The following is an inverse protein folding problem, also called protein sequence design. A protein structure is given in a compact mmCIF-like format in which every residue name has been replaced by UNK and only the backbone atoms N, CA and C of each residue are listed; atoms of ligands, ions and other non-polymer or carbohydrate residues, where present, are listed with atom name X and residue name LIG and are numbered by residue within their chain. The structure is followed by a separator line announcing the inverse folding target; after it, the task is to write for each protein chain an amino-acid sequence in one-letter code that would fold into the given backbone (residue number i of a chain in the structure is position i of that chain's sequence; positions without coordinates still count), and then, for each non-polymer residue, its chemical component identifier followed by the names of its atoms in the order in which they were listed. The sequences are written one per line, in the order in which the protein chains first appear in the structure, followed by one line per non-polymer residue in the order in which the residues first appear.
data_IF_450564210602
#
_entry.id   IF_450564210602
#
_cell.length_a   1.000
_cell.length_b   1.000
_cell.length_c   1.000
_cell.angle_alpha   90.00
_cell.angle_beta   90.00
_cell.angle_gamma   90.00
#
_symmetry.space_group_name_H-M   'P 1'
#
loop_
_entity.id
_entity.type
_entity.pdbx_description
1 polymer ?
#
# COMPACT_ATOMS: atom_id res chain seq x y z
N UNK A 1 50.77 19.63 -4.42
CA UNK A 1 49.93 19.75 -3.67
C UNK A 1 49.05 20.56 -4.01
N UNK A 2 48.08 19.81 -4.41
CA UNK A 2 46.77 20.60 -5.27
C UNK A 2 45.80 20.91 -3.59
N UNK A 3 45.43 21.84 -3.25
CA UNK A 3 44.72 22.27 -2.43
C UNK A 3 43.09 21.91 -2.77
N UNK A 4 42.24 20.79 -2.27
CA UNK A 4 41.11 20.90 -2.86
C UNK A 4 40.43 21.64 -1.81
N UNK A 5 39.76 22.88 -2.44
CA UNK A 5 38.83 23.95 -1.59
C UNK A 5 37.85 23.50 -1.80
N UNK A 6 37.76 22.86 -0.62
CA UNK A 6 36.33 21.78 -0.11
C UNK A 6 35.58 23.54 0.42
N UNK A 7 34.09 23.53 -0.67
CA UNK A 7 33.31 24.64 -0.48
C UNK A 7 32.40 24.34 -0.16
N UNK A 8 32.23 24.71 1.40
CA UNK A 8 31.67 24.10 2.35
C UNK A 8 30.03 24.62 1.97
N UNK A 9 29.92 25.44 1.10
CA UNK A 9 28.24 25.61 0.84
C UNK A 9 27.75 24.73 -0.19
N UNK A 10 28.82 24.23 -0.95
CA UNK A 10 28.31 23.18 -2.31
C UNK A 10 28.16 21.62 -1.06
N UNK A 11 28.97 21.13 -0.65
CA UNK A 11 28.27 20.07 0.34
C UNK A 11 27.23 19.85 0.83
N UNK A 12 26.68 21.15 1.64
CA UNK A 12 25.23 21.26 2.24
C UNK A 12 24.34 21.70 1.08
N UNK A 13 24.34 22.38 -0.18
CA UNK A 13 23.17 22.14 -1.04
C UNK A 13 23.12 20.78 -1.70
N UNK A 14 24.38 19.97 -1.81
CA UNK A 14 24.06 18.58 -2.25
C UNK A 14 23.50 17.34 -1.53
N UNK A 15 24.16 17.64 -0.18
CA UNK A 15 23.09 17.07 1.08
C UNK A 15 21.57 17.13 1.66
N UNK A 16 21.16 18.18 1.27
CA UNK A 16 19.75 18.70 1.50
C UNK A 16 18.90 18.31 -0.30
N UNK A 17 19.89 18.52 -1.33
CA UNK A 17 19.17 17.69 -2.35
C UNK A 17 19.26 16.07 -2.28
N UNK A 18 20.16 15.48 -1.54
CA UNK A 18 20.42 14.07 -1.40
C UNK A 18 18.85 13.49 -0.27
N UNK A 19 18.67 14.37 0.46
CA UNK A 19 18.23 14.49 1.47
C UNK A 19 16.62 14.09 1.04
N UNK A 20 16.40 15.76 0.29
CA UNK A 20 15.04 15.72 -0.77
C UNK A 20 14.61 14.63 -1.97
N UNK A 21 15.50 14.02 -2.66
CA UNK A 21 15.59 13.17 -3.32
C UNK A 21 14.86 11.71 -2.55
N UNK A 22 15.46 11.42 -1.65
CA UNK A 22 15.29 10.49 -0.73
C UNK A 22 14.09 10.49 0.12
N UNK A 23 13.46 11.74 -0.08
CA UNK A 23 11.82 12.13 0.75
C UNK A 23 11.18 11.48 -0.32
N UNK A 24 11.49 12.18 -1.92
CA UNK A 24 10.83 12.66 -2.80
C UNK A 24 10.72 10.60 -3.28
N UNK A 25 11.75 9.73 -2.94
CA UNK A 25 11.68 8.48 -3.36
C UNK A 25 10.75 7.47 -2.40
N UNK A 26 10.93 8.21 -0.89
CA UNK A 26 10.45 7.45 -0.25
C UNK A 26 7.98 7.64 0.08
N UNK A 27 8.20 9.03 -0.43
CA UNK A 27 6.79 9.32 -0.50
C UNK A 27 6.08 8.71 -2.39
N UNK A 28 6.86 8.44 -3.21
CA UNK A 28 6.61 7.60 -3.92
C UNK A 28 6.47 6.07 -4.00
N UNK A 29 7.21 5.62 -2.97
CA UNK A 29 7.46 4.43 -2.70
C UNK A 29 5.97 3.89 -1.49
N UNK A 30 5.76 4.78 -1.06
CA UNK A 30 4.74 4.95 -0.64
C UNK A 30 3.53 4.71 -0.75
N UNK A 31 2.84 5.60 -2.07
CA UNK A 31 2.44 5.40 -3.09
C UNK A 31 2.09 4.36 -3.94
N UNK A 32 3.45 3.59 -4.20
CA UNK A 32 3.14 2.40 -4.51
C UNK A 32 2.50 0.92 -4.02
N UNK A 33 3.34 1.31 -2.61
CA UNK A 33 2.79 0.28 -1.38
C UNK A 33 1.62 0.41 -1.03
N UNK A 34 1.37 1.57 -1.45
CA UNK A 34 -0.53 1.73 -0.64
C UNK A 34 -1.29 1.32 -1.74
N UNK A 35 -0.85 0.75 -3.19
CA UNK A 35 -1.65 0.05 -3.79
C UNK A 35 -1.38 -1.62 -3.99
N UNK A 36 -0.37 -1.57 -3.62
CA UNK A 36 0.14 -2.67 -4.00
C UNK A 36 -0.01 -4.02 -2.79
N UNK A 37 0.00 -3.52 -1.62
CA UNK A 37 -0.57 -3.67 -0.10
C UNK A 37 -1.99 -4.71 -0.27
N UNK A 38 -3.10 -3.96 -0.72
CA UNK A 38 -4.42 -4.62 -0.58
C UNK A 38 -4.40 -5.92 -1.42
N UNK A 39 -3.89 -5.78 -3.02
CA UNK A 39 -3.39 -6.63 -3.45
C UNK A 39 -3.14 -7.64 -3.10
N UNK A 40 -1.87 -7.31 -2.99
CA UNK A 40 -0.96 -8.43 -2.13
C UNK A 40 -1.46 -9.27 -1.25
N UNK A 41 -2.28 -8.69 0.02
CA UNK A 41 -3.41 -9.46 1.28
C UNK A 41 -4.12 -10.21 0.27
N UNK A 42 -5.07 -9.58 -0.60
CA UNK A 42 -6.01 -10.18 -1.23
C UNK A 42 -5.43 -11.51 -1.70
N UNK A 43 -4.43 -11.40 -2.61
CA UNK A 43 -3.69 -12.49 -3.36
C UNK A 43 -3.51 -13.59 -1.98
N UNK A 44 -2.99 -13.07 -1.03
CA UNK A 44 -2.53 -14.48 0.17
C UNK A 44 -3.69 -15.26 0.28
N UNK A 45 -4.71 -14.39 0.79
CA UNK A 45 -6.10 -15.01 1.24
C UNK A 45 -6.77 -15.63 0.21
N UNK A 46 -6.58 -15.21 -0.86
CA UNK A 46 -7.44 -16.37 -2.14
C UNK A 46 -6.90 -17.24 -2.17
N UNK A 47 -5.45 -17.25 -2.38
CA UNK A 47 -4.58 -18.31 -2.34
C UNK A 47 -4.57 -19.61 -1.47
N UNK A 48 -4.77 -19.31 0.28
CA UNK A 48 -5.13 -20.08 1.14
C UNK A 48 -6.70 -20.51 0.73
N UNK A 49 -7.73 -19.87 0.94
CA UNK A 49 -8.80 -20.20 1.22
C UNK A 49 -9.27 -20.97 -0.47
N UNK A 50 -8.77 -20.93 -1.36
CA UNK A 50 -9.41 -22.08 -2.46
C UNK A 50 -10.70 -21.52 -2.85
N UNK A 51 -11.75 -21.13 -2.41
CA UNK A 51 -12.89 -21.30 -2.78
C UNK A 51 -13.26 -19.89 -2.72
N UNK A 52 -13.77 -19.13 -4.23
CA UNK A 52 -13.71 -18.00 -4.89
C UNK A 52 -14.97 -17.32 -3.74
N UNK A 53 -15.90 -17.78 -2.99
CA UNK A 53 -17.08 -17.01 -2.34
C UNK A 53 -16.94 -16.43 -1.31
N UNK A 54 -15.72 -18.02 -0.28
CA UNK A 54 -14.94 -16.94 0.95
C UNK A 54 -13.62 -16.34 0.75
N UNK A 55 -13.16 -16.42 -0.21
CA UNK A 55 -11.80 -15.48 -0.61
C UNK A 55 -12.10 -13.99 -0.68
N UNK A 56 -13.48 -13.92 -1.64
CA UNK A 56 -13.97 -12.87 -1.71
C UNK A 56 -14.54 -11.58 -0.81
N UNK A 57 -15.36 -12.76 0.03
CA UNK A 57 -16.11 -12.25 1.12
C UNK A 57 -14.81 -11.76 2.52
N UNK A 58 -13.65 -12.76 2.88
CA UNK A 58 -12.63 -12.47 3.51
C UNK A 58 -11.86 -11.38 3.31
N UNK A 59 -11.60 -11.47 1.83
CA UNK A 59 -10.77 -10.32 1.34
C UNK A 59 -11.28 -8.73 1.37
N UNK A 60 -12.78 -8.93 1.08
CA UNK A 60 -13.25 -7.74 1.58
C UNK A 60 -13.54 -7.44 2.99
N UNK A 61 -13.97 -7.94 3.72
CA UNK A 61 -13.61 -7.86 5.23
C UNK A 61 -12.87 -7.82 5.79
N UNK A 62 -11.63 -8.22 5.31
CA UNK A 62 -10.03 -7.45 6.15
C UNK A 62 -9.58 -6.37 5.38
N UNK A 63 -10.17 -5.73 4.32
CA UNK A 63 -9.61 -4.61 3.86
C UNK A 63 -10.56 -3.58 4.60
N UNK A 64 -11.78 -3.56 4.69
CA UNK A 64 -12.64 -3.36 5.55
C UNK A 64 -12.34 -2.50 6.67
N UNK A 65 -12.05 -3.45 7.87
CA UNK A 65 -11.49 -3.77 8.77
C UNK A 65 -9.99 -3.17 8.98
N UNK A 66 -9.52 -3.58 8.28
CA UNK A 66 -7.58 -2.87 8.24
C UNK A 66 -7.62 -1.39 7.86
N UNK A 67 -8.29 -1.26 6.71
CA UNK A 67 -8.19 0.39 6.14
C UNK A 67 -9.56 1.32 6.97
N UNK A 68 -10.56 0.66 7.29
CA UNK A 68 -11.30 1.54 8.26
C UNK A 68 -10.73 1.95 9.28
N UNK A 69 -9.92 1.06 9.61
CA UNK A 69 -9.19 1.34 11.31
C UNK A 69 -8.10 2.19 10.83
N UNK A 70 -7.32 2.22 10.00
CA UNK A 70 -5.98 3.17 9.37
C UNK A 70 -6.61 4.47 9.01
N UNK A 71 -7.35 4.49 8.14
CA UNK A 71 -8.40 5.82 8.02
C UNK A 71 -9.07 6.19 8.89
N UNK A 72 -9.70 5.69 10.10
CA UNK A 72 -9.50 6.63 11.40
C UNK A 72 -9.01 7.30 12.33
N UNK A 73 -7.92 6.26 12.46
CA UNK A 73 -6.32 6.49 13.33
C UNK A 73 -5.82 7.77 12.14
N UNK A 74 -5.64 8.26 10.91
CA UNK A 74 -5.13 9.05 10.26
C UNK A 74 -5.86 10.13 10.46
N UNK A 75 -7.32 10.10 10.41
CA UNK A 75 -8.25 11.46 10.78
C UNK A 75 -8.33 11.78 12.09
N UNK A 76 -8.30 10.66 13.10
CA UNK A 76 -8.11 11.55 14.33
C UNK A 76 -7.01 11.88 14.77
N UNK A 77 -5.92 11.88 13.98
CA UNK A 77 -4.33 12.69 14.41
C UNK A 77 -4.30 13.87 13.46
N UNK A 78 -5.27 14.38 12.08
CA UNK A 78 -4.86 14.86 11.85
C UNK A 78 -6.39 16.05 11.98
N UNK A 79 -7.11 15.57 12.98
CA UNK A 79 -8.21 16.60 13.41
C UNK A 79 -9.52 16.58 12.87
N UNK A 80 -10.14 15.17 11.58
CA UNK A 80 -11.29 15.09 11.05
C UNK A 80 -11.52 15.98 10.12
N UNK A 81 -10.20 16.38 9.24
CA UNK A 81 -10.05 17.61 8.57
C UNK A 81 -11.42 17.06 6.77
N UNK A 82 -10.96 15.53 6.48
CA UNK A 82 -11.57 14.81 5.71
C UNK A 82 -13.24 14.75 5.96
N UNK A 83 -14.13 15.06 4.77
CA UNK A 83 -15.31 13.95 4.55
C UNK A 83 -15.66 12.97 5.39
N UNK A 84 -16.35 12.25 5.98
CA UNK A 84 -16.53 10.94 6.15
C UNK A 84 -16.88 10.22 5.05
N UNK A 85 -17.48 10.93 3.95
CA UNK A 85 -17.86 10.08 2.60
C UNK A 85 -16.85 9.67 2.01
N UNK A 86 -15.87 10.56 2.07
CA UNK A 86 -14.66 10.36 1.18
C UNK A 86 -13.73 9.11 1.91
N UNK A 87 -14.06 9.10 3.17
CA UNK A 87 -13.16 8.07 3.64
C UNK A 87 -13.61 6.47 3.35
N UNK A 88 -14.82 6.48 3.51
CA UNK A 88 -15.88 5.33 3.33
C UNK A 88 -15.56 4.74 1.32
N UNK A 89 -15.28 6.02 0.76
CA UNK A 89 -15.62 5.50 -0.77
C UNK A 89 -13.74 4.99 -0.61
N UNK A 90 -12.94 5.70 -0.26
CA UNK A 90 -11.51 5.55 0.11
C UNK A 90 -11.34 3.97 0.61
N UNK A 91 -11.98 3.62 1.61
CA UNK A 91 -12.01 1.81 1.87
C UNK A 91 -12.55 1.38 0.78
N UNK A 92 -13.52 1.66 0.11
CA UNK A 92 -14.04 0.84 -0.97
C UNK A 92 -13.46 0.21 -1.71
N UNK A 93 -12.69 1.67 -2.49
CA UNK A 93 -11.77 1.45 -3.28
C UNK A 93 -10.53 0.53 -3.00
N UNK A 94 -10.21 0.75 -1.78
CA UNK A 94 -8.97 -0.40 -0.98
C UNK A 94 -9.56 -1.71 -1.11
N UNK A 95 -10.99 -1.93 -0.86
CA UNK A 95 -11.51 -3.60 -0.79
C UNK A 95 -11.82 -4.13 -2.33
N UNK A 96 -12.67 -3.30 -3.00
CA UNK A 96 -12.43 -3.83 -4.53
C UNK A 96 -10.40 -4.42 -5.31
N UNK A 97 -9.52 -3.51 -4.39
CA UNK A 97 -8.31 -3.81 -5.07
C UNK A 97 -7.94 -4.79 -3.82
N UNK A 98 -8.30 -4.99 -3.09
CA UNK A 98 -7.85 -6.79 -2.27
C UNK A 98 -8.56 -7.75 -2.68
N UNK A 99 -10.13 -7.73 -3.31
CA UNK A 99 -11.17 -8.23 -3.97
C UNK A 99 -10.85 -9.14 -4.69
N UNK A 100 -9.94 -8.11 -6.10
CA UNK A 100 -9.40 -8.48 -7.17
C UNK A 100 -7.61 -9.24 -6.88
N UNK A 101 -7.29 -8.87 -5.86
CA UNK A 101 -6.16 -9.40 -5.05
C UNK A 101 -7.19 -11.26 -4.84
N UNK A 102 -7.58 -11.32 -4.35
CA UNK A 102 -8.31 -12.68 -3.54
C UNK A 102 -8.64 -13.68 -4.75
N UNK A 103 -9.08 -12.99 -6.00
CA UNK A 103 -9.66 -13.58 -7.09
C UNK A 103 -8.29 -14.53 -7.76
N UNK A 104 -7.54 -13.41 -7.91
CA UNK A 104 -6.16 -13.81 -8.61
C UNK A 104 -5.30 -14.91 -7.59
N UNK A 105 -5.22 -14.54 -5.99
CA UNK A 105 -4.67 -15.74 -5.46
C UNK A 105 -5.56 -17.19 -5.39
N UNK A 106 -6.88 -17.16 -5.74
CA UNK A 106 -7.70 -18.64 -5.84
C UNK A 106 -7.70 -18.85 -7.03
N UNK A 107 -7.27 -18.08 -8.27
CA UNK A 107 -6.77 -18.51 -9.44
C UNK A 107 -5.78 -18.87 -9.69
N UNK A 108 -4.43 -18.67 -9.06
CA UNK A 108 -3.38 -18.87 -8.54
C UNK A 108 -3.27 -20.31 -7.65
N UNK A 109 -3.62 -20.42 -7.31
CA UNK A 109 -3.70 -22.04 -6.18
C UNK A 109 -4.56 -22.88 -6.86
N UNK A 110 -5.69 -23.09 -7.90
CA UNK A 110 -6.25 -23.53 -8.41
C UNK A 110 -5.05 -24.35 -9.38
N UNK A 111 -4.28 -23.48 -10.14
CA UNK A 111 -3.30 -23.97 -11.26
C UNK A 111 -2.40 -24.62 -10.35
N UNK A 112 -1.89 -24.53 -9.26
CA UNK A 112 -0.45 -25.17 -8.56
C UNK A 112 -1.04 -26.73 -8.11
N UNK A 113 -2.57 -26.74 -8.15
CA UNK A 113 -3.03 -28.38 -8.25
C UNK A 113 -3.10 -29.33 -8.84
N UNK A 114 -2.70 -28.36 -10.44
CA UNK A 114 -2.74 -29.36 -11.65
C UNK A 114 -1.35 -30.24 -11.60
N UNK A 115 -0.38 -29.53 -11.08
CA UNK A 115 1.15 -30.19 -11.02
C UNK A 115 1.04 -31.05 -10.46
N UNK A 116 0.32 -31.74 -9.48
CA UNK A 116 0.49 -32.96 -8.19
C UNK A 116 -0.21 -34.26 -8.77
#
# INVERSE_FOLDING_TARGET
MTEIVVNPGLDKKRYLLMTLAGVLLNLGLFVVLAIFSPVATGIIIGYLLRRMNQAVSSSALSAVIGYGILFALTESLTGWTTDPTILVLAVIIMAVFCVVGGVLGVWLSRRSNISS
#
